data_IF_752323427287
#
_entry.id   IF_752323427287
#
_cell.length_a   1.000
_cell.length_b   1.000
_cell.length_c   1.000
_cell.angle_alpha   90.00
_cell.angle_beta   90.00
_cell.angle_gamma   90.00
#
_symmetry.space_group_name_H-M   'P 1'
#
loop_
_entity.id
_entity.type
_entity.pdbx_description
1 polymer ?
#
# COMPACT_ATOMS: atom_id res chain seq x y z
N UNK A 1 17.47 -75.76 -16.80
CA UNK A 1 17.86 -74.22 -15.80
C UNK A 1 17.69 -72.48 -17.29
N UNK A 2 16.33 -72.67 -17.33
CA UNK A 2 16.27 -71.48 -17.92
C UNK A 2 16.15 -70.27 -17.09
N UNK A 3 17.14 -69.53 -17.05
CA UNK A 3 16.73 -68.37 -16.09
C UNK A 3 15.82 -67.15 -16.78
N UNK A 4 14.91 -66.71 -16.08
CA UNK A 4 13.76 -65.69 -16.68
C UNK A 4 14.93 -64.26 -15.77
N UNK A 5 14.92 -63.37 -17.03
CA UNK A 5 15.05 -62.38 -16.94
C UNK A 5 14.02 -61.44 -16.56
N UNK A 6 13.74 -61.03 -14.69
CA UNK A 6 13.00 -60.41 -14.26
C UNK A 6 13.16 -58.89 -14.94
N UNK A 7 12.97 -58.07 -15.83
CA UNK A 7 12.47 -56.47 -16.10
C UNK A 7 12.04 -56.31 -15.20
N UNK A 8 12.79 -55.11 -14.44
CA UNK A 8 12.57 -54.32 -13.25
C UNK A 8 11.96 -53.07 -13.97
N UNK A 9 10.91 -53.04 -14.04
CA UNK A 9 10.12 -51.90 -14.42
C UNK A 9 10.68 -50.60 -13.68
N UNK A 10 11.60 -49.76 -13.75
CA UNK A 10 11.75 -48.26 -13.46
C UNK A 10 10.22 -47.61 -13.61
N UNK A 11 9.78 -47.60 -12.39
CA UNK A 11 8.90 -46.09 -12.41
C UNK A 11 9.29 -45.02 -12.44
N UNK A 12 10.08 -44.47 -13.73
CA UNK A 12 10.07 -42.76 -13.36
C UNK A 12 9.02 -42.25 -13.31
N UNK A 13 8.49 -41.40 -11.63
CA UNK A 13 7.73 -40.80 -11.54
C UNK A 13 7.61 -39.43 -12.46
N UNK A 14 6.96 -38.83 -12.45
CA UNK A 14 6.43 -37.25 -13.15
C UNK A 14 7.56 -36.86 -13.12
N UNK A 15 8.22 -36.01 -13.74
CA UNK A 15 9.66 -35.18 -13.82
C UNK A 15 9.18 -33.71 -12.76
N UNK A 16 10.04 -33.99 -11.92
CA UNK A 16 10.14 -32.52 -10.90
C UNK A 16 9.68 -30.95 -11.99
N UNK A 17 8.50 -30.96 -10.96
CA UNK A 17 7.64 -29.35 -12.46
C UNK A 17 8.98 -28.16 -12.22
N UNK A 18 9.33 -28.02 -13.49
CA UNK A 18 10.74 -27.01 -13.75
C UNK A 18 10.12 -25.80 -12.52
N UNK A 19 10.59 -25.47 -11.66
CA UNK A 19 10.60 -23.92 -11.54
C UNK A 19 11.11 -23.20 -12.48
N UNK A 20 10.34 -22.79 -13.01
CA UNK A 20 11.12 -21.81 -14.21
C UNK A 20 10.67 -20.40 -14.25
N UNK A 21 10.13 -19.91 -13.00
CA UNK A 21 10.00 -18.89 -12.44
C UNK A 21 11.24 -18.18 -11.52
N UNK A 22 12.30 -17.51 -11.70
CA UNK A 22 12.65 -16.62 -10.98
C UNK A 22 12.40 -16.33 -9.80
N UNK A 23 11.34 -15.48 -9.27
CA UNK A 23 10.56 -14.97 -8.71
C UNK A 23 9.21 -15.91 -7.85
N UNK A 24 9.05 -16.10 -6.80
CA UNK A 24 7.98 -16.38 -5.78
C UNK A 24 6.59 -16.05 -6.31
N UNK A 25 5.66 -16.81 -6.61
CA UNK A 25 4.51 -16.66 -7.16
C UNK A 25 3.76 -15.77 -6.22
N UNK A 26 4.16 -15.62 -5.20
CA UNK A 26 3.27 -14.90 -4.43
C UNK A 26 3.48 -13.28 -4.16
N UNK A 27 5.09 -13.28 -4.59
CA UNK A 27 5.79 -12.28 -4.87
C UNK A 27 4.85 -11.32 -6.20
N UNK A 28 5.10 -12.60 -7.46
CA UNK A 28 4.44 -12.05 -8.58
C UNK A 28 2.95 -11.51 -8.19
N UNK A 29 2.27 -11.94 -7.69
CA UNK A 29 1.16 -11.67 -7.90
C UNK A 29 0.72 -10.61 -6.88
N UNK A 30 1.65 -10.24 -6.18
CA UNK A 30 1.34 -8.86 -5.37
C UNK A 30 1.94 -7.72 -6.15
N UNK A 31 3.18 -8.08 -7.00
CA UNK A 31 3.41 -7.08 -8.25
C UNK A 31 2.23 -6.49 -9.53
N UNK A 32 2.17 -7.49 -9.95
CA UNK A 32 0.66 -7.39 -10.40
C UNK A 32 -0.43 -7.05 -9.96
N UNK A 33 -0.74 -7.24 -8.72
CA UNK A 33 -1.52 -6.01 -8.11
C UNK A 33 -1.42 -5.21 -8.10
N UNK A 34 -0.33 -4.22 -7.22
CA UNK A 34 -0.04 -3.25 -7.52
C UNK A 34 0.15 -2.65 -8.80
N UNK A 35 0.64 -3.47 -10.22
CA UNK A 35 0.60 -2.77 -11.43
C UNK A 35 -0.98 -2.52 -11.83
N UNK A 36 -2.14 -3.20 -11.63
CA UNK A 36 -3.40 -2.99 -11.44
C UNK A 36 -3.48 -1.49 -10.88
N UNK A 37 -3.37 -1.92 -9.47
CA UNK A 37 -3.41 -0.89 -8.47
C UNK A 37 -2.86 0.78 -9.58
N UNK A 38 -1.97 0.87 -10.08
CA UNK A 38 -1.15 2.35 -10.74
C UNK A 38 -2.03 2.05 -12.05
N UNK A 39 -2.44 1.90 -12.36
CA UNK A 39 -3.35 1.72 -13.24
C UNK A 39 -5.01 2.38 -13.13
N UNK A 40 -5.32 1.80 -11.70
CA UNK A 40 -6.73 2.28 -11.15
C UNK A 40 -6.51 3.97 -11.00
N UNK A 41 -5.77 4.43 -9.88
CA UNK A 41 -5.00 5.79 -9.77
C UNK A 41 -4.79 6.41 -10.85
N UNK A 42 -3.89 5.74 -11.97
CA UNK A 42 -3.31 6.45 -13.07
C UNK A 42 -5.07 7.38 -13.73
N UNK A 43 -6.13 6.36 -13.99
CA UNK A 43 -7.39 6.83 -14.18
C UNK A 43 -8.15 7.95 -13.89
N UNK A 44 -7.76 8.27 -12.47
CA UNK A 44 -8.37 8.73 -11.09
C UNK A 44 -7.15 10.25 -11.26
N UNK A 45 -6.20 10.43 -11.82
CA UNK A 45 -5.41 11.37 -11.72
C UNK A 45 -5.95 11.99 -13.60
N UNK A 46 -5.97 11.16 -14.52
CA UNK A 46 -6.44 11.52 -15.57
C UNK A 46 -7.70 12.27 -15.78
N UNK A 47 -8.33 11.96 -15.39
CA UNK A 47 -9.76 13.17 -14.32
C UNK A 47 -9.71 14.01 -14.18
N UNK A 48 -8.55 14.14 -12.83
CA UNK A 48 -8.10 15.04 -11.90
C UNK A 48 -7.60 16.29 -12.85
N UNK A 49 -6.55 15.89 -13.81
CA UNK A 49 -5.68 16.94 -14.51
C UNK A 49 -6.34 17.50 -15.60
N UNK A 50 -7.45 16.51 -16.44
CA UNK A 50 -8.76 16.61 -17.51
C UNK A 50 -9.36 17.70 -16.46
N UNK A 51 -9.93 17.38 -15.77
CA UNK A 51 -11.07 18.68 -14.84
C UNK A 51 -10.36 20.07 -14.75
N UNK A 52 -8.66 19.57 -14.17
CA UNK A 52 -8.68 21.03 -14.02
C UNK A 52 -7.67 22.13 -15.04
N UNK A 53 -7.30 21.63 -16.07
CA UNK A 53 -6.77 21.91 -17.31
C UNK A 53 -7.95 22.20 -18.35
N UNK A 54 -9.05 21.32 -18.66
CA UNK A 54 -10.00 21.68 -19.50
C UNK A 54 -11.07 22.41 -19.46
N UNK A 55 -11.85 22.78 -17.81
CA UNK A 55 -12.98 23.30 -17.56
C UNK A 55 -12.66 24.75 -17.91
N UNK A 56 -13.15 25.22 -18.52
CA UNK A 56 -12.87 26.85 -18.92
C UNK A 56 -13.41 27.76 -17.41
N UNK A 57 -14.62 27.01 -16.34
CA UNK A 57 -14.54 27.78 -15.06
C UNK A 57 -14.02 27.04 -14.34
N UNK A 58 -12.97 26.63 -14.61
CA UNK A 58 -11.51 26.23 -13.29
C UNK A 58 -11.21 27.43 -12.70
N UNK A 59 -10.95 27.84 -11.47
CA UNK A 59 -10.33 29.08 -11.02
C UNK A 59 -8.93 28.99 -11.20
N UNK A 60 -8.43 29.75 -11.05
CA UNK A 60 -7.08 30.23 -11.63
C UNK A 60 -6.50 29.83 -10.19
N UNK A 61 -6.56 29.71 -9.34
CA UNK A 61 -6.18 28.92 -8.00
C UNK A 61 -7.00 28.04 -7.55
N UNK A 62 -6.13 27.08 -6.61
CA UNK A 62 -6.63 25.76 -6.41
C UNK A 62 -6.64 25.56 -4.67
N UNK A 63 -7.43 24.94 -3.91
CA UNK A 63 -8.74 25.15 -4.18
C UNK A 63 -9.72 26.78 -4.41
N UNK A 64 -10.89 26.42 -5.13
CA UNK A 64 -11.46 27.95 -5.23
C UNK A 64 -11.62 28.60 -3.73
N UNK A 65 -11.91 30.03 -3.76
CA UNK A 65 -12.04 30.73 -2.63
C UNK A 65 -13.37 30.04 -2.12
N UNK A 66 -14.22 30.18 -1.04
CA UNK A 66 -13.33 30.72 -0.09
C UNK A 66 -12.42 29.26 0.99
N UNK A 67 -12.33 28.16 0.22
CA UNK A 67 -11.93 26.55 0.38
C UNK A 67 -10.31 27.17 0.63
N UNK A 68 -9.67 26.70 2.01
CA UNK A 68 -8.19 26.84 1.75
C UNK A 68 -7.74 25.21 2.39
N UNK A 69 -6.90 24.63 1.89
CA UNK A 69 -6.51 23.33 1.77
C UNK A 69 -5.35 23.27 3.51
N UNK A 70 -5.54 22.84 4.61
CA UNK A 70 -4.38 22.81 5.69
C UNK A 70 -3.20 21.85 4.59
N UNK A 71 -2.37 22.96 3.99
CA UNK A 71 -1.22 22.52 3.40
C UNK A 71 -0.29 21.87 4.33
N UNK A 72 -0.40 22.74 5.43
CA UNK A 72 0.91 22.60 6.47
C UNK A 72 0.41 20.43 7.22
N UNK A 73 -0.93 21.00 7.18
CA UNK A 73 -1.01 20.01 8.23
C UNK A 73 -0.80 18.47 7.55
N UNK A 74 -1.56 18.72 6.21
CA UNK A 74 -1.23 17.50 4.64
C UNK A 74 -0.04 17.70 4.86
N UNK A 75 0.68 18.25 4.82
CA UNK A 75 2.32 18.07 4.80
C UNK A 75 3.23 17.45 5.73
N UNK A 76 2.84 17.31 7.46
CA UNK A 76 3.29 17.01 8.34
C UNK A 76 2.65 15.52 8.31
N UNK A 77 1.18 15.57 8.21
CA UNK A 77 0.69 13.74 7.87
C UNK A 77 1.56 12.98 6.85
N UNK A 78 1.86 13.82 5.45
CA UNK A 78 2.61 13.15 4.55
C UNK A 78 4.10 12.78 4.83
N UNK A 79 4.61 13.73 5.96
CA UNK A 79 5.68 13.43 6.45
C UNK A 79 5.57 12.04 7.89
N UNK A 80 4.81 12.02 8.12
CA UNK A 80 4.45 10.67 9.38
C UNK A 80 3.99 9.44 8.46
N UNK A 81 3.37 9.55 7.62
CA UNK A 81 3.28 8.23 6.35
C UNK A 81 4.20 7.78 6.02
N UNK A 82 5.72 8.86 5.75
CA UNK A 82 6.48 8.16 4.89
C UNK A 82 7.58 7.60 6.20
N UNK A 83 7.74 8.49 7.31
CA UNK A 83 8.55 7.79 8.55
C UNK A 83 8.01 6.70 8.99
N UNK A 84 6.78 6.33 8.58
CA UNK A 84 6.17 5.01 8.62
C UNK A 84 6.70 3.53 7.62
N UNK A 85 7.09 4.01 6.81
CA UNK A 85 7.35 3.19 5.76
C UNK A 85 9.26 2.66 5.98
N UNK A 86 9.80 3.88 6.95
CA UNK A 86 11.24 3.52 7.28
C UNK A 86 10.92 2.42 8.55
N UNK A 87 9.73 3.01 9.38
CA UNK A 87 9.25 1.95 10.62
C UNK A 87 9.22 0.57 10.05
N UNK A 88 8.09 0.58 8.92
CA UNK A 88 7.69 -0.99 8.79
C UNK A 88 9.26 -1.94 8.35
N UNK A 89 10.32 -1.07 7.24
CA UNK A 89 11.32 -1.57 6.56
C UNK A 89 12.30 -1.22 8.24
N UNK A 90 12.61 -1.08 9.06
CA UNK A 90 13.27 -1.38 9.79
C UNK A 90 12.47 -2.84 10.80
N UNK A 91 10.95 -3.00 10.88
CA UNK A 91 10.29 -3.72 11.44
C UNK A 91 11.12 -5.44 10.54
N UNK A 92 10.53 -5.38 9.31
CA UNK A 92 11.58 -6.15 8.54
C UNK A 92 12.85 -6.93 8.71
N UNK A 93 13.51 -5.88 8.82
CA UNK A 93 15.00 -6.02 8.72
C UNK A 93 15.25 -6.52 10.25
N UNK A 94 14.46 -6.31 10.98
CA UNK A 94 14.50 -6.58 12.38
C UNK A 94 13.77 -8.97 12.57
N UNK A 95 13.05 -8.88 12.12
CA UNK A 95 12.67 -10.32 12.08
C UNK A 95 13.69 -10.92 11.31
N UNK A 96 14.14 -10.43 10.07
CA UNK A 96 15.50 -11.22 9.17
C UNK A 96 16.50 -11.44 9.74
N UNK A 97 17.03 -10.26 10.82
CA UNK A 97 18.12 -10.84 11.86
C UNK A 97 17.13 -10.83 13.29
N UNK A 98 16.46 -12.05 13.32
CA UNK A 98 15.99 -12.85 14.55
C UNK A 98 15.84 -11.30 15.95
N UNK A 99 15.66 -10.11 15.44
CA UNK A 99 15.30 -9.32 16.73
C UNK A 99 13.89 -9.03 16.72
N UNK A 100 13.26 -10.04 17.44
CA UNK A 100 12.06 -9.91 17.64
C UNK A 100 11.30 -8.90 18.48
N UNK A 101 12.20 -8.25 19.20
CA UNK A 101 11.77 -6.93 20.30
C UNK A 101 11.61 -5.63 19.12
N UNK A 102 12.36 -5.92 18.07
CA UNK A 102 12.94 -4.30 16.85
C UNK A 102 11.58 -4.72 16.06
N UNK A 103 11.17 -6.03 16.15
CA UNK A 103 10.16 -6.38 14.65
C UNK A 103 8.64 -5.81 15.38
N UNK A 104 8.04 -6.01 16.51
CA UNK A 104 7.38 -5.47 17.41
C UNK A 104 6.81 -4.38 17.69
N UNK A 105 8.08 -3.45 18.24
CA UNK A 105 8.31 -2.51 18.03
C UNK A 105 8.00 -1.56 16.51
N UNK A 106 8.43 -1.84 15.78
CA UNK A 106 8.38 -1.39 14.39
C UNK A 106 6.93 -1.46 13.73
N UNK A 107 6.46 -2.66 13.95
CA UNK A 107 5.31 -2.82 13.45
C UNK A 107 3.99 -2.06 14.13
N UNK A 108 4.08 -1.69 15.54
CA UNK A 108 3.50 -1.40 16.18
C UNK A 108 3.44 0.28 16.07
N UNK A 109 4.89 0.60 15.48
CA UNK A 109 5.00 1.95 15.62
C UNK A 109 4.14 2.41 14.44
N UNK A 110 4.81 1.22 12.60
CA UNK A 110 4.15 1.75 11.58
C UNK A 110 2.29 1.88 12.14
N UNK A 111 2.02 1.03 12.28
CA UNK A 111 -0.13 0.73 12.54
C UNK A 111 -0.36 1.94 13.15
N UNK A 112 0.09 2.41 14.03
CA UNK A 112 -0.23 3.89 14.89
C UNK A 112 0.22 5.14 14.08
N UNK A 113 0.88 5.06 13.22
CA UNK A 113 1.95 6.09 12.02
C UNK A 113 0.81 6.23 11.20
N UNK A 114 0.07 5.09 10.58
CA UNK A 114 -0.66 4.64 9.30
C UNK A 114 -1.91 5.34 10.25
N UNK A 115 -2.57 5.36 11.56
CA UNK A 115 -3.47 5.14 12.16
C UNK A 115 -3.90 6.58 12.27
N UNK A 116 -2.85 7.05 12.85
CA UNK A 116 -2.69 8.97 12.82
C UNK A 116 -3.28 9.58 11.27
N UNK A 117 -2.65 9.35 10.08
CA UNK A 117 -2.63 9.74 8.96
C UNK A 117 -4.02 9.21 8.79
N UNK A 118 -4.49 7.75 8.82
CA UNK A 118 -5.99 8.21 8.59
C UNK A 118 -6.89 8.99 9.66
N UNK A 119 -6.65 9.88 10.45
CA UNK A 119 -7.65 9.95 11.80
C UNK A 119 -7.50 11.46 11.28
N UNK A 120 -6.84 11.67 10.89
CA UNK A 120 -6.33 12.92 10.25
C UNK A 120 -6.35 13.45 9.07
N UNK A 121 -6.67 12.66 7.90
CA UNK A 121 -7.65 12.68 6.57
C UNK A 121 -8.88 12.78 6.84
N UNK A 122 -9.20 11.59 7.68
CA UNK A 122 -11.26 12.21 8.53
C UNK A 122 -11.44 13.45 8.58
N UNK A 123 -10.56 13.71 9.91
CA UNK A 123 -11.12 15.34 10.23
C UNK A 123 -10.58 16.41 9.38
N UNK A 124 -9.99 16.39 8.30
CA UNK A 124 -9.79 16.68 6.98
C UNK A 124 -10.77 17.22 6.34
N UNK A 125 -11.35 15.83 5.95
CA UNK A 125 -12.92 16.21 5.48
C UNK A 125 -14.06 16.17 5.67
N UNK A 126 -13.77 16.43 7.15
CA UNK A 126 -15.06 17.10 8.33
C UNK A 126 -15.05 18.32 7.84
N UNK A 127 -13.72 19.11 7.64
CA UNK A 127 -13.56 20.35 7.93
C UNK A 127 -13.58 21.57 6.80
N UNK A 128 -13.04 20.46 5.68
CA UNK A 128 -12.89 20.92 4.15
C UNK A 128 -14.16 22.01 3.75
N UNK A 129 -14.87 22.06 4.12
CA UNK A 129 -16.20 22.71 3.73
C UNK A 129 -16.94 22.26 2.70
N UNK A 130 -17.05 21.23 1.65
CA UNK A 130 -17.68 21.01 0.71
C UNK A 130 -17.66 19.49 0.55
N UNK A 131 -18.88 18.98 0.01
CA UNK A 131 -19.33 17.70 -0.41
C UNK A 131 -18.80 17.50 -1.70
N UNK A 132 -19.27 15.88 -1.94
CA UNK A 132 -19.00 15.73 -3.17
C UNK A 132 -19.80 15.73 -4.65
N UNK A 133 -21.06 16.19 -3.85
CA UNK A 133 -21.89 16.91 -4.71
C UNK A 133 -21.94 17.82 -5.59
N UNK A 134 -20.65 18.59 -4.84
CA UNK A 134 -20.06 20.33 -5.56
C UNK A 134 -19.43 20.39 -6.20
N UNK A 135 -20.16 19.84 -7.08
CA UNK A 135 -19.17 19.91 -9.03
C UNK A 135 -17.90 18.99 -9.14
N UNK A 136 -17.69 18.78 -10.27
CA UNK A 136 -16.48 17.84 -10.51
C UNK A 136 -15.31 17.93 -9.49
N UNK A 137 -14.90 18.95 -9.19
CA UNK A 137 -14.19 19.21 -8.61
C UNK A 137 -14.10 18.27 -7.31
N UNK A 138 -15.05 18.60 -6.67
CA UNK A 138 -15.37 17.96 -5.19
C UNK A 138 -15.26 16.52 -5.72
N UNK A 139 -16.01 15.91 -6.36
CA UNK A 139 -16.25 14.48 -6.74
C UNK A 139 -14.95 13.67 -7.24
N UNK A 140 -13.81 15.15 -7.70
CA UNK A 140 -12.70 13.53 -8.12
C UNK A 140 -11.86 13.82 -7.04
N UNK A 141 -11.63 15.54 -6.38
CA UNK A 141 -10.97 15.19 -5.22
C UNK A 141 -11.15 14.12 -4.07
N UNK A 142 -12.58 14.08 -3.21
CA UNK A 142 -13.11 12.87 -2.72
C UNK A 142 -12.88 11.26 -3.48
N UNK A 143 -13.19 11.63 -4.57
CA UNK A 143 -12.71 10.33 -5.66
C UNK A 143 -11.38 9.50 -5.29
N UNK A 144 -10.36 10.42 -5.70
CA UNK A 144 -8.95 10.13 -5.82
C UNK A 144 -8.19 10.26 -4.33
N UNK A 145 -8.60 11.08 -3.05
CA UNK A 145 -8.18 11.11 -1.94
C UNK A 145 -9.26 9.77 -1.14
N UNK A 146 -10.49 9.72 -1.26
CA UNK A 146 -11.20 8.84 -0.27
C UNK A 146 -10.04 7.17 -1.40
N UNK A 147 -10.27 7.04 -2.73
CA UNK A 147 -9.93 5.90 -3.01
C UNK A 147 -8.75 5.45 -2.36
N UNK A 148 -7.37 6.31 -2.08
CA UNK A 148 -6.39 6.23 -1.60
C UNK A 148 -6.77 5.96 -0.18
N UNK A 149 -7.77 6.73 0.58
CA UNK A 149 -8.23 6.21 2.16
C UNK A 149 -7.99 5.24 2.20
N UNK A 150 -9.08 4.40 1.17
CA UNK A 150 -9.37 3.05 1.47
C UNK A 150 -8.42 1.88 1.59
N UNK A 151 -7.44 2.33 0.74
CA UNK A 151 -6.41 1.67 0.39
C UNK A 151 -5.27 1.77 1.72
N UNK A 152 -5.21 2.71 2.68
CA UNK A 152 -4.92 3.09 3.51
C UNK A 152 -4.98 2.22 4.65
N UNK A 153 -6.92 2.40 4.56
CA UNK A 153 -7.44 1.67 5.41
C UNK A 153 -7.00 -0.23 5.99
N UNK A 154 -6.99 -0.56 4.19
CA UNK A 154 -7.06 -2.07 4.04
C UNK A 154 -5.51 -2.30 4.68
N UNK A 155 -4.72 -1.53 4.47
CA UNK A 155 -3.34 -1.53 4.59
C UNK A 155 -3.24 -1.48 6.50
N UNK A 156 -3.71 -0.65 6.97
CA UNK A 156 -3.66 -0.62 8.36
C UNK A 156 -4.43 -2.06 9.13
N UNK A 157 -5.35 -2.77 8.18
CA UNK A 157 -6.00 -3.83 8.58
C UNK A 157 -5.04 -5.24 8.59
N UNK A 158 -4.27 -5.16 7.39
CA UNK A 158 -3.18 -6.22 6.78
C UNK A 158 -2.17 -5.95 8.01
N UNK A 159 -1.87 -4.85 8.40
CA UNK A 159 -0.84 -4.32 9.29
C UNK A 159 -1.15 -4.85 10.82
N UNK A 160 -2.42 -4.70 11.29
CA UNK A 160 -2.78 -4.89 12.37
C UNK A 160 -2.87 -6.71 12.40
N UNK A 161 -3.11 -7.36 11.53
CA UNK A 161 -3.43 -8.75 11.41
C UNK A 161 -2.12 -8.76 11.51
N UNK A 162 -0.92 -8.77 10.62
CA UNK A 162 0.54 -9.22 10.40
C UNK A 162 0.68 -8.66 12.18
N UNK A 163 0.47 -7.57 12.84
CA UNK A 163 1.20 -7.25 14.33
C UNK A 163 0.62 -8.40 15.34
N UNK A 164 -0.35 -8.58 15.45
CA UNK A 164 -1.56 -9.93 15.91
C UNK A 164 -0.50 -10.88 16.36
N UNK A 165 -0.30 -11.74 14.43
CA UNK A 165 0.63 -13.06 14.17
C UNK A 165 1.89 -12.78 15.02
N UNK A 166 2.79 -11.77 14.54
CA UNK A 166 3.88 -11.06 15.50
C UNK A 166 3.99 -11.13 17.01
N UNK A 167 2.92 -10.80 17.54
CA UNK A 167 3.29 -11.58 18.64
C UNK A 167 2.54 -12.40 19.54
N UNK A 168 1.83 -13.24 18.71
CA UNK A 168 2.04 -14.60 18.76
C UNK A 168 2.78 -15.63 18.24
N UNK A 169 3.96 -14.60 17.81
CA UNK A 169 4.95 -15.76 17.59
C UNK A 169 5.06 -16.56 16.28
N UNK A 170 4.32 -16.49 15.10
CA UNK A 170 3.71 -16.51 14.05
C UNK A 170 5.16 -16.75 12.79
N UNK A 171 6.26 -16.12 13.16
CA UNK A 171 7.11 -15.50 12.24
C UNK A 171 8.74 -15.60 12.59
N UNK A 172 9.30 -15.99 12.17
CA UNK A 172 10.80 -16.97 11.91
C UNK A 172 11.41 -15.63 10.78
N UNK A 173 12.97 -15.78 11.26
CA UNK A 173 13.72 -15.40 10.05
C UNK A 173 13.82 -16.06 8.61
N UNK A 174 13.47 -17.44 8.67
CA UNK A 174 13.12 -18.47 7.79
C UNK A 174 11.57 -17.99 6.89
N UNK A 175 10.52 -17.63 8.24
CA UNK A 175 9.48 -17.56 7.46
C UNK A 175 8.86 -16.59 7.65
N UNK A 176 9.40 -15.19 6.90
CA UNK A 176 9.15 -13.85 7.36
C UNK A 176 8.49 -13.22 6.14
N UNK A 177 7.91 -14.25 4.77
CA UNK A 177 7.20 -13.87 3.90
C UNK A 177 5.94 -13.26 4.13
N UNK A 178 5.37 -13.55 5.10
CA UNK A 178 4.13 -13.13 5.37
C UNK A 178 4.11 -11.34 6.19
N UNK A 179 5.39 -11.14 6.29
CA UNK A 179 5.56 -9.53 7.10
C UNK A 179 5.76 -8.83 5.43
N UNK A 180 6.60 -9.06 4.91
CA UNK A 180 7.57 -8.96 3.53
C UNK A 180 6.01 -8.56 2.33
N UNK A 181 4.70 -9.26 2.50
CA UNK A 181 4.26 -8.83 1.29
C UNK A 181 3.76 -8.05 1.44
N UNK A 182 2.74 -7.42 2.89
CA UNK A 182 2.03 -6.24 3.72
C UNK A 182 3.00 -5.56 3.55
N UNK A 183 4.46 -5.56 3.47
CA UNK A 183 5.32 -4.49 3.56
C UNK A 183 5.41 -3.84 2.42
N UNK A 184 5.25 -4.42 1.00
CA UNK A 184 5.41 -3.87 0.05
C UNK A 184 4.48 -3.41 -0.30
N UNK A 185 2.92 -3.60 0.11
CA UNK A 185 1.85 -3.17 -0.01
C UNK A 185 1.96 -1.41 0.60
N UNK A 186 2.10 -1.31 1.94
CA UNK A 186 2.17 -0.66 2.42
C UNK A 186 3.42 0.72 1.82
N UNK A 187 4.27 0.58 1.75
CA UNK A 187 5.24 1.03 0.80
C UNK A 187 4.59 1.62 -0.76
N UNK A 188 3.81 0.66 -1.45
CA UNK A 188 3.15 1.25 -2.66
C UNK A 188 2.28 2.04 -2.11
N UNK A 189 1.30 2.29 -1.03
CA UNK A 189 0.24 3.39 -0.46
C UNK A 189 0.97 4.88 -0.01
N UNK A 190 2.02 4.52 0.24
CA UNK A 190 2.90 5.43 0.71
C UNK A 190 3.47 6.59 -0.13
N UNK A 191 4.06 5.50 -1.52
CA UNK A 191 4.27 6.22 -2.75
C UNK A 191 3.41 7.15 -3.15
N UNK A 192 1.99 6.00 -3.23
CA UNK A 192 0.78 6.74 -3.71
C UNK A 192 0.42 8.24 -3.33
N UNK A 193 0.65 8.24 -1.73
CA UNK A 193 0.12 9.41 -1.07
C UNK A 193 1.00 10.45 -1.66
N UNK A 194 2.38 10.57 -1.59
CA UNK A 194 3.07 11.57 -2.24
C UNK A 194 2.74 12.20 -3.73
N UNK A 195 2.51 11.06 -4.10
CA UNK A 195 2.11 11.59 -5.74
C UNK A 195 0.55 12.10 -5.40
N UNK A 196 -0.49 11.46 -4.65
CA UNK A 196 -1.75 12.65 -4.58
C UNK A 196 -1.76 13.64 -3.93
N UNK A 197 -0.52 13.78 -2.40
CA UNK A 197 -0.68 15.23 -2.21
C UNK A 197 0.60 16.38 -2.70
N UNK A 198 1.17 15.78 -3.68
CA UNK A 198 1.81 16.98 -4.59
C UNK A 198 0.64 16.99 -6.00
N UNK A 199 -0.22 16.29 -6.49
CA UNK A 199 -0.61 16.58 -7.40
C UNK A 199 -2.01 17.18 -6.80
N UNK A 200 -2.21 17.50 -5.29
CA UNK A 200 -3.60 18.19 -5.02
C UNK A 200 -3.48 19.05 -4.45
N UNK A 201 -2.41 19.07 -3.26
CA UNK A 201 -2.45 20.30 -2.52
C UNK A 201 -0.85 21.07 -3.02
N UNK A 202 -0.11 20.37 -3.54
CA UNK A 202 1.06 21.22 -4.50
C UNK A 202 0.60 21.92 -5.72
N UNK A 203 0.66 20.98 -6.84
CA UNK A 203 -0.06 21.54 -8.01
C UNK A 203 -1.29 23.03 -8.07
#
# INVERSE_FOLDING_TARGET
MTSHAETLHEHHGPPEANQSSRVDARTLGMFLFIGSEIMLFGSFFAAYFFVRVVNPSAPSEWPPEPYHFPVFVAGVNTAILVTSSFTMHWALQSIKRGQRAGFLAGMVLTFVMGLAFLTTQVIEYLNVGFNTGDGAFASVFFGLTGLHGAHVAVGLTLLLMVTIRGFRGHFSPEHHHGVELPGIYWHFVDIMWIVVYTAVYLL
#
